data_IF_800839823354
#
_entry.id   IF_800839823354
#
_cell.length_a   1.000
_cell.length_b   1.000
_cell.length_c   1.000
_cell.angle_alpha   90.00
_cell.angle_beta   90.00
_cell.angle_gamma   90.00
#
_symmetry.space_group_name_H-M   'P 1'
#
loop_
_entity.id
_entity.type
_entity.pdbx_description
1 polymer ?
#
# COMPACT_ATOMS: atom_id res chain seq x y z
N UNK A 1 -15.92 -15.10 13.16
CA UNK A 1 -16.27 -14.01 12.79
C UNK A 1 -14.75 -13.76 12.33
N UNK A 2 -14.66 -12.57 11.48
CA UNK A 2 -13.31 -12.00 11.25
C UNK A 2 -13.09 -10.27 12.29
N UNK A 3 -12.15 -10.24 12.54
CA UNK A 3 -11.79 -8.90 13.64
C UNK A 3 -11.30 -8.53 12.84
N UNK A 4 -11.03 -6.95 13.23
CA UNK A 4 -9.92 -6.03 12.77
C UNK A 4 -9.31 -5.30 14.15
N UNK A 5 -8.15 -5.14 14.60
CA UNK A 5 -7.50 -4.56 15.79
C UNK A 5 -7.54 -2.83 15.35
N UNK A 6 -8.23 -2.30 16.40
CA UNK A 6 -8.39 -1.04 16.25
C UNK A 6 -7.44 -0.18 15.76
N UNK A 7 -5.96 -0.46 16.32
CA UNK A 7 -4.61 0.14 15.79
C UNK A 7 -4.77 0.08 14.19
N UNK A 8 -5.01 -1.33 13.64
CA UNK A 8 -4.67 -1.35 12.51
C UNK A 8 -5.79 -0.97 11.50
N UNK A 9 -7.15 -0.88 12.04
CA UNK A 9 -8.48 0.13 11.42
C UNK A 9 -7.76 2.12 11.40
N UNK A 10 -7.37 2.65 12.90
CA UNK A 10 -6.77 3.66 12.54
C UNK A 10 -5.81 3.90 11.75
N UNK A 11 -4.46 3.08 11.76
CA UNK A 11 -3.82 3.05 10.95
C UNK A 11 -3.68 2.49 8.91
N UNK A 12 -4.89 1.93 8.63
CA UNK A 12 -5.50 2.14 7.47
C UNK A 12 -6.12 3.40 7.08
N UNK A 13 -6.85 3.94 7.68
CA UNK A 13 -7.75 5.48 7.74
C UNK A 13 -6.27 6.19 7.15
N UNK A 14 -5.23 6.38 7.42
CA UNK A 14 -4.30 7.51 7.70
C UNK A 14 -3.29 6.84 6.06
N UNK A 15 -3.18 5.65 6.25
CA UNK A 15 -2.55 4.88 4.90
C UNK A 15 -3.33 5.32 3.76
N UNK A 16 -4.43 5.08 4.03
CA UNK A 16 -5.10 5.01 2.68
C UNK A 16 -5.42 5.96 1.74
N UNK A 17 -5.66 7.15 2.57
CA UNK A 17 -5.64 8.92 1.81
C UNK A 17 -4.22 8.92 1.11
N UNK A 18 -3.18 8.90 1.97
CA UNK A 18 -2.01 9.28 1.54
C UNK A 18 -1.41 8.29 0.34
N UNK A 19 -1.91 7.00 -0.06
CA UNK A 19 -1.75 6.30 -0.92
C UNK A 19 -2.71 6.58 -1.78
N UNK A 20 -3.42 6.82 -1.82
CA UNK A 20 -4.34 7.53 -2.80
C UNK A 20 -3.34 9.10 -3.50
N UNK A 21 -3.31 10.01 -3.10
CA UNK A 21 -2.48 10.79 -3.39
C UNK A 21 -1.06 10.31 -4.33
N UNK A 22 -0.39 9.24 -3.44
CA UNK A 22 0.89 9.17 -4.08
C UNK A 22 0.50 8.64 -5.43
N UNK A 23 -0.54 7.71 -5.22
CA UNK A 23 -0.91 7.03 -6.96
C UNK A 23 -1.72 7.74 -7.75
N UNK A 24 -2.18 8.58 -7.28
CA UNK A 24 -3.15 9.83 -8.53
C UNK A 24 -1.34 10.57 -8.64
N UNK A 25 -0.63 11.20 -8.14
CA UNK A 25 0.83 11.71 -8.59
C UNK A 25 1.46 10.96 -9.42
N UNK A 26 1.40 9.30 -9.29
CA UNK A 26 2.23 8.75 -9.94
C UNK A 26 1.57 8.51 -11.34
N UNK A 27 0.25 8.34 -11.59
CA UNK A 27 -0.24 8.57 -12.51
C UNK A 27 0.15 10.05 -13.33
N UNK A 28 -0.06 11.21 -12.66
CA UNK A 28 0.24 12.20 -13.69
C UNK A 28 1.46 12.44 -14.15
N UNK A 29 2.47 11.61 -13.45
CA UNK A 29 4.05 12.19 -13.84
C UNK A 29 3.97 10.88 -14.92
N UNK A 30 2.98 9.94 -15.29
CA UNK A 30 3.16 9.24 -16.41
C UNK A 30 2.71 9.65 -17.61
N UNK A 31 1.11 10.08 -17.21
CA UNK A 31 0.85 11.02 -18.16
C UNK A 31 1.97 12.07 -18.59
N UNK A 32 2.44 12.88 -18.05
CA UNK A 32 3.43 14.07 -18.12
C UNK A 32 4.57 13.68 -19.23
N UNK A 33 4.93 12.21 -18.84
CA UNK A 33 5.81 11.44 -19.41
C UNK A 33 5.96 11.03 -20.33
N UNK A 34 4.93 10.48 -20.95
CA UNK A 34 4.12 9.98 -22.86
C UNK A 34 4.05 10.74 -23.38
N UNK A 35 3.85 12.09 -22.77
CA UNK A 35 3.06 13.54 -23.43
C UNK A 35 4.73 13.79 -24.11
N UNK A 36 5.78 14.03 -22.77
CA UNK A 36 6.59 14.30 -23.84
C UNK A 36 7.64 13.35 -24.79
N UNK A 37 7.33 11.85 -24.32
CA UNK A 37 7.69 11.10 -25.16
C UNK A 37 7.20 11.13 -26.93
N UNK A 38 6.05 11.25 -26.90
CA UNK A 38 5.48 11.68 -28.07
C UNK A 38 5.79 12.82 -28.75
N UNK A 39 5.75 13.81 -27.97
CA UNK A 39 6.26 15.22 -28.53
C UNK A 39 7.95 15.20 -29.30
N UNK A 40 8.76 13.83 -28.19
CA UNK A 40 9.73 13.91 -28.90
C UNK A 40 10.32 12.90 -30.08
N UNK A 41 9.23 11.58 -30.20
CA UNK A 41 9.26 11.19 -31.33
C UNK A 41 8.70 11.84 -32.33
N UNK A 42 7.75 12.72 -32.08
CA UNK A 42 7.22 13.07 -33.17
C UNK A 42 8.45 14.62 -34.17
N UNK A 43 9.05 14.98 -33.18
CA UNK A 43 10.12 15.70 -33.95
C UNK A 43 11.11 15.08 -34.48
N UNK A 44 11.64 14.25 -33.93
CA UNK A 44 12.65 13.05 -34.47
C UNK A 44 12.12 12.43 -35.97
N UNK A 45 11.16 11.97 -36.20
CA UNK A 45 10.18 11.30 -37.32
C UNK A 45 9.95 12.35 -38.62
N UNK A 46 9.61 13.81 -38.07
CA UNK A 46 9.69 14.70 -39.23
C UNK A 46 11.04 15.28 -39.47
N UNK A 47 11.98 15.22 -38.49
CA UNK A 47 13.39 15.56 -39.09
C UNK A 47 13.91 14.82 -39.47
N UNK A 48 13.37 13.53 -39.54
CA UNK A 48 14.05 12.19 -40.61
C UNK A 48 13.57 12.62 -41.67
N UNK A 49 12.33 13.13 -42.06
CA UNK A 49 11.82 13.74 -43.53
C UNK A 49 12.09 14.62 -43.68
N UNK A 50 12.71 16.02 -43.23
CA UNK A 50 13.45 16.98 -43.71
C UNK A 50 15.01 16.52 -43.91
N UNK A 51 15.50 15.55 -43.73
CA UNK A 51 16.48 15.03 -44.11
C UNK A 51 16.59 14.24 -45.55
N UNK A 52 15.93 13.43 -45.70
CA UNK A 52 15.19 12.93 -46.67
C UNK A 52 14.68 14.12 -47.93
N UNK A 53 14.26 15.23 -47.92
CA UNK A 53 14.03 16.07 -48.86
C UNK A 53 15.10 16.85 -49.06
N UNK A 54 16.36 16.87 -48.11
CA UNK A 54 17.53 17.49 -48.63
C UNK A 54 18.21 16.44 -48.94
N UNK A 55 18.35 15.14 -49.60
CA UNK A 55 18.62 14.20 -50.10
C UNK A 55 18.22 14.23 -51.62
N UNK A 56 17.08 15.07 -51.83
CA UNK A 56 15.91 15.46 -52.68
C UNK A 56 15.17 13.61 -53.17
N UNK A 57 15.01 12.95 -51.80
CA UNK A 57 14.19 11.42 -52.07
C UNK A 57 12.83 11.81 -52.49
N UNK A 58 12.18 11.37 -53.73
CA UNK A 58 10.62 11.54 -53.78
C UNK A 58 9.73 11.17 -53.23
N UNK A 59 8.45 11.84 -53.43
CA UNK A 59 7.28 11.28 -52.37
C UNK A 59 7.38 11.24 -50.96
N UNK A 60 8.41 12.19 -50.48
CA UNK A 60 8.89 12.45 -49.09
C UNK A 60 7.49 13.74 -48.63
N UNK A 61 7.49 14.10 -49.30
CA UNK A 61 6.47 15.40 -49.20
C UNK A 61 5.15 14.67 -48.04
N UNK A 62 4.27 13.46 -49.37
CA UNK A 62 3.37 12.64 -49.04
C UNK A 62 3.95 12.19 -47.77
N UNK A 63 4.71 11.41 -47.32
CA UNK A 63 5.16 10.46 -46.43
C UNK A 63 5.20 11.25 -45.25
N UNK A 64 5.93 12.87 -45.06
CA UNK A 64 5.68 13.80 -44.33
C UNK A 64 4.21 13.98 -43.60
N UNK A 65 3.23 14.39 -44.58
CA UNK A 65 1.75 14.80 -44.20
C UNK A 65 1.09 13.82 -43.63
N UNK A 66 1.20 12.28 -44.47
CA UNK A 66 0.60 11.25 -43.49
C UNK A 66 1.11 11.22 -42.31
N UNK A 67 2.94 10.87 -42.18
CA UNK A 67 3.15 10.75 -40.33
C UNK A 67 2.80 11.89 -39.59
N UNK A 68 2.46 13.43 -39.69
CA UNK A 68 2.11 14.55 -39.04
C UNK A 68 0.75 13.87 -38.80
N UNK A 69 0.23 13.61 -40.21
CA UNK A 69 -1.53 13.43 -39.28
C UNK A 69 -1.48 12.02 -37.97
N UNK A 70 -1.03 11.08 -38.47
CA UNK A 70 -0.65 9.78 -37.61
C UNK A 70 -0.50 10.37 -36.17
N UNK A 71 0.88 11.53 -36.06
CA UNK A 71 1.68 11.65 -34.75
C UNK A 71 0.27 12.41 -34.15
N UNK A 72 -0.09 13.96 -34.61
CA UNK A 72 -1.35 14.46 -33.93
C UNK A 72 -2.13 13.36 -33.60
N UNK A 73 -2.88 12.49 -34.55
CA UNK A 73 -4.03 11.67 -33.74
C UNK A 73 -3.43 10.91 -32.22
N UNK A 74 -2.35 10.75 -32.69
CA UNK A 74 -1.42 9.93 -31.49
C UNK A 74 -1.18 10.92 -30.24
N UNK A 75 -1.04 11.92 -30.34
CA UNK A 75 -0.93 13.17 -29.74
C UNK A 75 -2.32 13.78 -28.80
N UNK A 76 -2.95 13.81 -29.78
CA UNK A 76 -4.71 14.06 -29.20
C UNK A 76 -5.18 12.73 -28.33
N UNK A 77 -5.25 11.65 -28.86
CA UNK A 77 -5.96 10.38 -28.36
C UNK A 77 -5.02 10.21 -26.52
N UNK A 78 -3.59 10.47 -26.76
CA UNK A 78 -3.01 10.73 -25.44
C UNK A 78 -3.34 11.44 -24.37
N UNK A 79 -3.47 12.77 -24.79
CA UNK A 79 -4.10 13.83 -24.16
C UNK A 79 -5.19 13.80 -23.66
N UNK A 80 -6.40 13.47 -24.56
CA UNK A 80 -7.64 13.14 -24.25
C UNK A 80 -7.88 12.03 -22.63
N UNK A 81 -7.16 10.95 -22.93
CA UNK A 81 -7.07 9.80 -22.44
C UNK A 81 -6.51 10.28 -21.15
N UNK A 82 -5.86 10.97 -20.84
CA UNK A 82 -4.88 11.57 -19.17
C UNK A 82 -5.89 12.76 -18.92
N UNK A 83 -5.78 13.43 -19.57
CA UNK A 83 -7.09 15.05 -19.47
C UNK A 83 -8.32 14.62 -19.04
N UNK A 84 -9.49 13.80 -18.99
CA UNK A 84 -10.54 13.31 -18.93
C UNK A 84 -10.33 12.57 -17.71
N UNK A 85 -9.29 11.52 -17.07
CA UNK A 85 -9.21 10.90 -16.12
C UNK A 85 -8.35 12.18 -15.16
N UNK A 86 -8.23 13.64 -15.54
CA UNK A 86 -7.22 14.39 -14.38
C UNK A 86 -8.61 14.64 -13.51
N UNK A 87 -7.89 14.67 -11.77
CA UNK A 87 -9.04 14.94 -10.96
C UNK A 87 -10.60 14.03 -10.96
N UNK A 88 -10.38 12.76 -11.90
CA UNK A 88 -11.65 11.44 -10.90
C UNK A 88 -10.40 11.38 -10.21
N UNK A 89 -10.81 11.06 -8.59
CA UNK A 89 -10.66 10.94 -7.07
C UNK A 89 -10.62 9.23 -8.31
N UNK A 90 -9.74 8.19 -7.80
CA UNK A 90 -9.13 7.02 -7.59
C UNK A 90 -10.41 6.31 -6.44
N UNK A 91 -11.45 6.88 -6.83
CA UNK A 91 -12.83 6.04 -6.17
C UNK A 91 -12.68 4.57 -7.09
N UNK A 92 -13.33 3.50 -6.31
CA UNK A 92 -13.80 2.37 -6.46
C UNK A 92 -13.69 1.84 -8.50
N UNK A 93 -13.66 2.63 -9.37
CA UNK A 93 -14.14 2.60 -10.61
C UNK A 93 -12.95 2.20 -11.57
N UNK A 94 -11.60 2.56 -10.80
CA UNK A 94 -10.54 2.63 -11.82
C UNK A 94 -9.59 1.30 -11.56
N UNK A 95 -10.10 0.69 -10.45
CA UNK A 95 -9.58 -0.66 -10.34
C UNK A 95 -10.76 -1.79 -10.43
N UNK A 96 -10.71 -2.31 -11.40
CA UNK A 96 -11.33 -3.11 -12.02
C UNK A 96 -12.80 -3.64 -10.72
N UNK A 97 -13.37 -2.00 -10.74
CA UNK A 97 -15.05 -2.30 -10.03
C UNK A 97 -15.30 -2.02 -9.13
N UNK A 98 -14.15 -2.35 -7.97
CA UNK A 98 -14.92 -1.98 -6.16
C UNK A 98 -13.35 -2.53 -5.75
N UNK A 99 -12.84 -1.33 -4.60
CA UNK A 99 -12.05 -1.64 -3.89
C UNK A 99 -12.58 -2.54 -2.35
N UNK A 100 -12.48 -3.61 -3.20
CA UNK A 100 -12.77 -5.13 -2.05
C UNK A 100 -11.82 -4.28 -0.89
N UNK A 101 -10.99 -4.09 -0.57
CA UNK A 101 -10.67 -3.62 0.63
C UNK A 101 -11.38 -2.78 1.21
N UNK A 102 -11.53 -1.76 0.97
CA UNK A 102 -12.42 -0.77 1.63
C UNK A 102 -13.81 -1.32 1.55
N UNK A 103 -14.52 -2.51 0.80
CA UNK A 103 -15.37 -3.34 1.29
C UNK A 103 -15.48 -4.06 2.28
N UNK A 104 -14.40 -4.52 2.63
CA UNK A 104 -14.20 -5.42 3.82
C UNK A 104 -14.52 -4.91 4.65
N UNK A 105 -13.78 -3.71 4.84
CA UNK A 105 -13.59 -2.81 6.19
C UNK A 105 -14.63 -2.54 6.64
N UNK A 106 -15.56 -1.97 5.16
CA UNK A 106 -16.66 -1.24 5.83
C UNK A 106 -17.89 -2.44 6.18
N UNK A 107 -17.87 -3.85 6.07
CA UNK A 107 -18.52 -4.50 6.72
C UNK A 107 -18.48 -5.06 7.59
N UNK A 108 -16.53 -5.28 8.08
CA UNK A 108 -16.20 -5.34 9.37
C UNK A 108 -16.92 -4.11 10.49
N UNK A 109 -16.52 -2.81 9.90
CA UNK A 109 -17.33 -2.25 10.79
C UNK A 109 -18.29 -2.04 11.30
N UNK A 110 -19.45 -2.19 10.02
CA UNK A 110 -21.22 -2.61 9.83
C UNK A 110 -21.27 -3.64 11.08
N UNK A 111 -20.79 -4.73 11.28
CA UNK A 111 -21.03 -5.88 12.55
C UNK A 111 -20.47 -5.61 13.83
N UNK A 112 -19.52 -4.60 13.96
CA UNK A 112 -19.22 -3.78 15.34
C UNK A 112 -17.66 -5.19 15.13
N UNK A 113 -17.00 -5.58 14.54
CA UNK A 113 -15.90 -6.25 14.51
C UNK A 113 -15.20 -5.59 14.17
N UNK A 114 -14.64 -4.24 15.14
CA UNK A 114 -13.46 -3.39 15.11
C UNK A 114 -13.43 -3.44 16.22
N UNK A 115 -12.26 -4.20 16.85
CA UNK A 115 -11.65 -4.56 17.95
C UNK A 115 -11.65 -2.97 19.20
N UNK A 116 -12.40 -2.88 20.28
CA UNK A 116 -12.36 -1.67 20.94
C UNK A 116 -10.94 -1.16 21.19
N UNK A 117 -10.44 0.22 20.55
CA UNK A 117 -9.95 1.17 20.49
C UNK A 117 -8.80 0.97 22.35
N UNK A 118 -7.59 0.76 22.80
CA UNK A 118 -7.02 0.67 23.66
C UNK A 118 -7.21 2.20 24.23
N UNK A 119 -7.36 2.24 25.73
CA UNK A 119 -6.88 3.41 26.39
C UNK A 119 -5.86 4.52 26.87
N UNK A 120 -5.83 5.41 26.45
CA UNK A 120 -4.15 5.95 26.35
C UNK A 120 -3.49 5.67 27.75
N UNK A 121 -4.08 5.09 29.01
CA UNK A 121 -3.18 4.96 29.93
C UNK A 121 -2.70 3.12 29.69
N UNK A 122 -3.34 2.36 28.50
CA UNK A 122 -3.15 1.00 28.10
C UNK A 122 -2.07 1.15 27.49
N UNK A 123 -2.25 2.18 26.74
CA UNK A 123 -1.11 2.47 25.18
C UNK A 123 0.19 3.00 26.09
N UNK A 124 0.28 3.44 27.02
CA UNK A 124 1.79 4.37 27.69
C UNK A 124 2.12 2.93 28.36
N UNK A 125 1.22 2.45 28.93
CA UNK A 125 1.60 0.86 29.77
C UNK A 125 2.39 -0.29 28.78
N UNK A 126 1.89 -0.10 27.60
CA UNK A 126 2.47 -0.99 25.98
C UNK A 126 3.28 -0.56 25.80
N UNK A 127 3.38 0.93 25.53
CA UNK A 127 4.72 1.59 25.59
C UNK A 127 5.80 1.21 26.19
N UNK A 128 6.01 1.80 27.47
CA UNK A 128 6.97 0.69 28.43
C UNK A 128 7.54 -0.40 28.79
N UNK A 129 6.28 -1.54 28.62
CA UNK A 129 6.79 -2.38 28.54
C UNK A 129 7.38 -2.88 26.98
N UNK A 130 7.22 -2.24 25.85
CA UNK A 130 7.67 -2.06 24.66
C UNK A 130 9.46 -1.44 24.51
N UNK A 131 9.74 -0.70 25.31
CA UNK A 131 11.16 -0.48 25.73
C UNK A 131 11.98 -1.20 26.28
N UNK A 132 11.74 -2.06 27.33
CA UNK A 132 12.18 -3.43 27.64
C UNK A 132 12.23 -4.14 27.12
N UNK A 133 11.20 -4.89 26.03
CA UNK A 133 10.92 -5.70 24.62
C UNK A 133 12.07 -5.42 23.91
N UNK A 134 11.99 -4.30 23.40
CA UNK A 134 12.87 -3.80 22.22
C UNK A 134 14.66 -3.75 22.69
N UNK A 135 15.08 -3.75 23.50
CA UNK A 135 16.13 -3.59 24.34
C UNK A 135 16.49 -5.26 24.19
N UNK A 136 15.75 -5.88 24.19
CA UNK A 136 16.41 -7.47 24.19
C UNK A 136 15.48 -7.76 23.19
N UNK A 137 15.43 -7.36 22.11
CA UNK A 137 14.78 -8.02 20.69
C UNK A 137 13.58 -9.25 21.33
N UNK A 138 12.98 -8.77 22.29
CA UNK A 138 11.67 -9.60 22.61
C UNK A 138 10.11 -9.31 21.76
N UNK A 139 10.07 -10.21 20.70
CA UNK A 139 8.98 -9.86 19.69
C UNK A 139 7.56 -9.36 20.26
N UNK A 140 6.43 -9.06 19.38
CA UNK A 140 7.09 -8.34 18.15
C UNK A 140 7.12 -6.58 17.71
N UNK A 141 7.91 -6.91 16.69
CA UNK A 141 7.98 -5.12 16.38
C UNK A 141 9.25 -4.33 16.70
N UNK A 142 10.33 -5.04 17.04
CA UNK A 142 11.74 -4.78 17.52
C UNK A 142 12.59 -4.09 16.68
N UNK A 143 12.33 -5.13 15.26
CA UNK A 143 12.88 -4.42 14.18
C UNK A 143 12.67 -3.44 13.28
N UNK A 144 11.81 -2.67 13.59
CA UNK A 144 11.12 -1.65 13.18
C UNK A 144 11.34 -0.58 13.65
N UNK A 145 11.55 -0.75 15.32
CA UNK A 145 12.38 0.40 16.64
C UNK A 145 13.11 1.43 15.54
N UNK A 146 13.68 0.94 14.68
CA UNK A 146 14.83 1.84 14.57
C UNK A 146 14.58 3.04 13.48
N UNK A 147 13.33 2.77 12.84
CA UNK A 147 13.13 3.59 11.44
C UNK A 147 11.74 4.28 12.39
N UNK A 148 11.02 4.57 13.15
CA UNK A 148 9.96 5.06 13.71
C UNK A 148 9.87 5.82 15.36
N UNK A 149 9.55 6.72 15.42
CA UNK A 149 9.30 7.88 16.42
C UNK A 149 8.36 7.86 17.41
N UNK A 150 8.02 7.67 18.56
CA UNK A 150 6.97 8.03 19.58
C UNK A 150 6.48 6.95 20.06
N UNK A 151 4.99 6.63 19.73
CA UNK A 151 4.17 5.50 20.21
C UNK A 151 4.23 4.66 18.69
N UNK A 152 4.13 5.40 17.52
CA UNK A 152 4.44 4.30 16.47
C UNK A 152 5.00 3.44 16.42
N UNK A 153 6.45 3.68 17.19
CA UNK A 153 7.86 2.50 17.34
C UNK A 153 6.76 0.95 17.58
N UNK A 154 5.91 1.43 18.72
CA UNK A 154 5.08 0.44 18.95
C UNK A 154 3.90 -0.40 18.61
N UNK A 155 3.74 0.34 17.13
CA UNK A 155 2.52 -0.64 16.73
C UNK A 155 2.35 -2.16 17.08
N UNK A 156 3.25 -2.61 16.17
CA UNK A 156 3.18 -4.41 16.35
C UNK A 156 2.45 -4.45 17.25
N UNK A 157 4.18 -4.47 18.35
CA UNK A 157 3.42 -4.30 20.21
C UNK A 157 1.99 -4.18 20.35
N UNK A 158 1.21 -3.08 20.13
CA UNK A 158 0.48 -2.80 20.86
C UNK A 158 -1.14 -3.53 20.17
N UNK A 159 -0.68 -3.53 18.89
CA UNK A 159 -1.75 -4.83 17.90
C UNK A 159 -1.83 -6.33 18.51
N UNK A 160 -0.67 -6.39 19.01
CA UNK A 160 -0.13 -7.93 19.72
C UNK A 160 -0.93 -7.80 21.46
N UNK A 161 -0.89 -7.03 21.66
CA UNK A 161 -2.17 -6.68 23.24
C UNK A 161 -3.12 -6.19 22.65
N UNK A 162 -3.88 -5.66 21.76
CA UNK A 162 -5.04 -5.83 21.14
C UNK A 162 -5.62 -7.57 21.14
N UNK A 163 -4.92 -8.07 20.68
CA UNK A 163 -4.80 -9.71 20.27
C UNK A 163 -5.07 -10.35 21.63
N UNK A 164 -4.15 -10.36 22.06
CA UNK A 164 -4.09 -10.99 23.84
C UNK A 164 -5.08 -10.49 24.28
N UNK A 165 -5.70 -9.42 24.57
CA UNK A 165 -7.08 -8.50 25.57
C UNK A 165 -7.72 -9.38 24.86
N UNK A 166 -8.24 -9.30 23.75
CA UNK A 166 -9.18 -10.13 22.94
C UNK A 166 -9.84 -11.37 23.12
N UNK A 167 -8.70 -12.20 23.11
CA UNK A 167 -8.55 -13.55 23.36
C UNK A 167 -9.07 -13.90 25.04
N UNK A 168 -8.62 -12.88 25.58
CA UNK A 168 -9.05 -13.23 27.34
C UNK A 168 -10.23 -12.95 27.39
N UNK A 169 -11.24 -12.14 26.83
CA UNK A 169 -12.43 -11.21 27.11
C UNK A 169 -13.13 -12.37 26.27
N UNK A 170 -12.81 -12.56 25.19
CA UNK A 170 -13.68 -13.50 24.42
C UNK A 170 -13.68 -14.85 24.48
N UNK A 171 -12.75 -15.39 25.60
CA UNK A 171 -12.44 -16.95 25.80
C UNK A 171 -12.25 -17.80 25.17
N UNK A 172 -12.12 -17.17 23.66
CA UNK A 172 -11.66 -18.07 22.10
C UNK A 172 -10.09 -17.71 21.40
N UNK A 173 -10.16 -19.10 21.09
CA UNK A 173 -8.86 -19.09 20.20
C UNK A 173 -9.12 -18.26 19.30
N UNK A 174 -7.46 -17.64 18.56
CA UNK A 174 -7.94 -16.66 17.44
C UNK A 174 -6.62 -17.12 16.02
N UNK A 175 -7.24 -17.11 15.34
CA UNK A 175 -6.43 -17.01 14.01
C UNK A 175 -6.10 -15.47 13.59
N UNK A 176 -4.92 -15.76 13.57
CA UNK A 176 -3.92 -14.14 13.65
C UNK A 176 -3.61 -14.07 12.00
N UNK A 177 -4.44 -13.57 11.45
CA UNK A 177 -4.00 -13.39 9.67
C UNK A 177 -3.17 -11.69 9.47
N UNK A 178 -1.95 -12.14 8.98
CA UNK A 178 -0.91 -11.43 8.39
C UNK A 178 -0.40 -11.15 7.47
N UNK A 179 0.45 -10.48 6.35
CA UNK A 179 1.25 -10.72 5.09
C UNK A 179 2.61 -9.97 6.13
N UNK A 180 2.53 -9.82 7.16
CA UNK A 180 4.03 -9.48 7.58
C UNK A 180 4.39 -10.55 8.11
N UNK A 181 6.07 -10.47 7.13
CA UNK A 181 6.74 -11.34 7.34
C UNK A 181 8.39 -11.40 7.98
N UNK A 182 8.47 -10.59 8.24
CA UNK A 182 9.36 -9.57 9.57
C UNK A 182 9.93 -11.01 10.56
N UNK A 183 11.40 -11.26 10.77
CA UNK A 183 11.79 -11.80 11.68
C UNK A 183 11.69 -11.56 13.29
N UNK A 184 10.94 -10.59 13.53
CA UNK A 184 10.01 -10.61 14.84
C UNK A 184 8.56 -10.65 15.15
N UNK A 185 8.19 -11.69 13.57
CA UNK A 185 6.77 -12.16 14.02
C UNK A 185 7.03 -14.04 13.47
N UNK A 186 8.14 -13.73 13.00
CA UNK A 186 8.37 -15.03 12.78
C UNK A 186 9.92 -15.95 13.02
N UNK A 187 10.25 -17.19 12.90
CA UNK A 187 11.35 -17.69 13.09
C UNK A 187 11.57 -18.09 12.17
N UNK A 188 13.00 -19.01 11.65
CA UNK A 188 13.21 -20.37 11.05
C UNK A 188 13.16 -21.36 11.96
N UNK A 189 12.50 -22.66 11.61
CA UNK A 189 12.52 -23.95 12.06
C UNK A 189 12.65 -24.86 10.78
N UNK A 190 13.72 -25.90 10.83
CA UNK A 190 14.48 -26.43 9.64
C UNK A 190 13.43 -26.20 8.39
N UNK A 191 14.56 -24.75 8.03
CA UNK A 191 14.16 -24.21 6.79
C UNK A 191 12.48 -24.11 6.55
N UNK A 192 11.46 -24.12 7.59
CA UNK A 192 10.37 -23.49 7.54
C UNK A 192 9.99 -22.44 8.30
N UNK A 193 9.34 -21.23 7.76
CA UNK A 193 8.62 -20.22 8.30
C UNK A 193 7.62 -20.63 9.40
N UNK A 194 7.95 -20.46 10.89
CA UNK A 194 6.85 -20.83 11.95
C UNK A 194 6.56 -19.56 12.66
N UNK A 195 5.39 -19.49 13.24
CA UNK A 195 5.24 -18.49 13.94
C UNK A 195 6.11 -18.26 15.15
N UNK A 196 6.41 -17.27 15.94
CA UNK A 196 7.42 -17.17 16.82
C UNK A 196 7.15 -17.58 18.54
N UNK A 197 8.33 -18.65 18.47
CA UNK A 197 7.84 -19.45 19.62
C UNK A 197 7.54 -18.13 20.73
N UNK A 198 8.07 -17.50 21.39
CA UNK A 198 7.86 -16.42 22.34
C UNK A 198 6.33 -16.06 21.95
N UNK A 199 6.00 -15.73 20.74
CA UNK A 199 4.83 -15.12 20.96
C UNK A 199 3.63 -16.25 21.18
N UNK A 200 3.69 -17.61 20.60
CA UNK A 200 2.71 -18.23 21.25
C UNK A 200 2.77 -18.89 22.53
N UNK A 201 3.99 -18.58 23.24
CA UNK A 201 4.02 -19.06 25.08
C UNK A 201 3.29 -17.81 25.28
N UNK A 202 3.59 -16.31 25.07
CA UNK A 202 2.90 -15.29 25.47
C UNK A 202 1.31 -15.22 25.65
N UNK A 203 0.85 -15.86 23.99
CA UNK A 203 -0.37 -16.29 23.53
C UNK A 203 -1.34 -17.27 24.68
N UNK A 204 -0.62 -18.53 25.25
CA UNK A 204 -0.92 -19.34 25.90
C UNK A 204 -1.69 -18.84 26.96
N UNK A 205 -0.72 -17.82 27.72
CA UNK A 205 -1.19 -17.25 29.01
C UNK A 205 -1.96 -16.92 28.89
N UNK A 206 -3.14 -16.41 28.00
CA UNK A 206 -4.23 -16.13 28.21
C UNK A 206 -5.38 -17.19 28.17
N UNK A 207 -4.88 -18.42 28.02
CA UNK A 207 -5.53 -19.75 28.25
C UNK A 207 -6.07 -20.32 26.50
N UNK A 208 -5.97 -19.33 26.44
CA UNK A 208 -6.21 -20.10 24.54
C UNK A 208 -4.78 -20.20 23.66
N UNK A 209 -5.15 -20.87 22.37
CA UNK A 209 -4.48 -20.48 20.68
C UNK A 209 -4.43 -19.49 19.85
N UNK A 210 -3.08 -19.74 19.26
CA UNK A 210 -3.28 -18.67 18.04
C UNK A 210 -2.70 -19.10 16.98
#
# INVERSE_FOLDING_TARGET
>A
SLYLPATVRLEFGKHCKASFAAMEKKIENIGQGTKNQVKSARAKILSSCDQLKHLQFTDVDDLHSKLASLLDALEVTTKEFFEERKGLQLSSHYWNGSDKVMELVRKIEKYDHVLPSPSQEEIFRWCEEGQVRYKKEIPPGFKDAKNKDGVRKYGDLIIWKELLKFAREQEQDVIFITDDVKADWWETDNEQRVFHTMLIDEFRKTGRNI
#
